data_IF_292948122825
#
_entry.id   IF_292948122825
#
_cell.length_a   1.000
_cell.length_b   1.000
_cell.length_c   1.000
_cell.angle_alpha   90.00
_cell.angle_beta   90.00
_cell.angle_gamma   90.00
#
_symmetry.space_group_name_H-M   'P 1'
#
loop_
_entity.id
_entity.type
_entity.pdbx_description
1 polymer ?
#
# COMPACT_ATOMS: atom_id res chain seq x y z
N UNK A 1 31.66 5.36 -16.10
CA UNK A 1 31.59 5.72 -14.71
C UNK A 1 30.14 6.59 -15.51
N UNK A 2 29.04 5.72 -14.46
CA UNK A 2 27.63 6.42 -14.24
C UNK A 2 27.74 6.34 -12.63
N UNK A 3 27.89 8.34 -12.76
CA UNK A 3 27.23 8.71 -11.46
C UNK A 3 26.61 8.40 -11.04
N UNK A 4 26.38 7.92 -9.25
CA UNK A 4 25.71 7.33 -8.42
C UNK A 4 24.58 8.23 -8.30
N UNK A 5 23.73 8.99 -9.12
CA UNK A 5 22.88 10.43 -8.96
C UNK A 5 22.02 9.65 -8.30
N UNK A 6 21.56 10.06 -7.47
CA UNK A 6 20.90 9.80 -6.03
C UNK A 6 19.22 10.11 -6.88
N UNK A 7 17.84 9.49 -6.69
CA UNK A 7 16.90 9.72 -7.69
C UNK A 7 16.28 11.38 -6.57
N UNK A 8 15.81 11.77 -8.21
CA UNK A 8 15.26 13.39 -7.37
C UNK A 8 13.94 13.25 -7.40
N UNK A 9 12.78 13.34 -6.48
CA UNK A 9 11.23 13.37 -6.90
C UNK A 9 10.85 14.95 -6.82
N UNK A 10 10.38 15.14 -8.64
CA UNK A 10 9.52 15.91 -8.84
C UNK A 10 8.25 15.71 -8.54
N UNK A 11 7.60 16.72 -8.27
CA UNK A 11 5.87 16.93 -7.86
C UNK A 11 5.55 18.19 -8.77
N UNK A 12 4.60 17.70 -9.55
CA UNK A 12 3.84 18.85 -10.24
C UNK A 12 2.60 19.14 -9.94
N UNK A 13 2.43 21.24 -9.65
CA UNK A 13 1.78 21.39 -8.83
C UNK A 13 1.87 21.08 -7.23
N UNK A 14 1.19 21.87 -6.36
CA UNK A 14 1.15 21.86 -5.33
C UNK A 14 0.19 21.01 -4.57
N UNK A 15 0.98 19.86 -3.65
CA UNK A 15 -0.27 19.21 -3.05
C UNK A 15 -0.58 19.09 -2.10
N UNK A 16 -0.42 20.83 -1.02
CA UNK A 16 -1.39 21.16 -0.13
C UNK A 16 -2.88 21.39 -0.75
N UNK A 17 -2.85 21.76 -2.04
CA UNK A 17 -4.20 22.43 -2.77
C UNK A 17 -4.87 21.09 -2.75
N UNK A 18 -4.73 19.77 -2.05
CA UNK A 18 -5.43 18.85 -2.40
C UNK A 18 -6.18 18.45 -0.41
N UNK A 19 -5.52 19.37 -0.06
CA UNK A 19 -6.47 19.78 1.58
C UNK A 19 -7.44 20.79 1.29
N UNK A 20 -7.43 21.47 0.46
CA UNK A 20 -8.70 22.57 0.15
C UNK A 20 -9.46 22.64 -1.08
N UNK A 21 -10.41 23.25 -0.85
CA UNK A 21 -11.62 23.31 -2.26
C UNK A 21 -12.81 21.60 -2.08
N UNK A 22 -12.66 21.43 -1.26
CA UNK A 22 -13.51 19.86 -1.06
C UNK A 22 -14.92 19.81 -1.31
N UNK A 23 -15.50 19.05 -1.88
CA UNK A 23 -16.64 18.51 -2.52
C UNK A 23 -17.65 18.23 -1.54
N UNK A 24 -18.83 18.52 -1.54
CA UNK A 24 -19.68 18.37 -0.87
C UNK A 24 -19.55 16.66 0.12
N UNK A 25 -19.76 16.19 -0.82
CA UNK A 25 -19.59 14.29 -0.63
C UNK A 25 -18.07 14.09 0.09
N UNK A 26 -16.89 14.92 -0.24
CA UNK A 26 -15.85 14.71 0.07
C UNK A 26 -16.13 14.76 2.03
N UNK A 27 -16.64 15.96 2.15
CA UNK A 27 -16.99 16.84 3.78
C UNK A 27 -17.52 15.88 4.60
N UNK A 28 -19.15 15.13 4.04
CA UNK A 28 -19.32 14.13 4.37
C UNK A 28 -18.78 12.90 4.60
N UNK A 29 -17.83 12.82 3.70
CA UNK A 29 -17.49 11.17 4.46
C UNK A 29 -16.01 11.61 4.40
N UNK A 30 -15.47 12.79 5.49
CA UNK A 30 -14.31 13.42 5.89
C UNK A 30 -12.75 13.05 5.31
N UNK A 31 -13.37 12.41 3.47
CA UNK A 31 -12.22 11.65 3.09
C UNK A 31 -12.12 12.68 1.51
N UNK A 32 -10.99 12.44 1.07
CA UNK A 32 -10.66 12.90 -0.44
C UNK A 32 -9.57 11.71 -1.23
N UNK A 33 -9.89 11.41 -2.41
CA UNK A 33 -8.92 10.37 -2.45
C UNK A 33 -8.08 10.96 -3.56
N UNK A 34 -6.90 11.11 -3.46
CA UNK A 34 -6.06 11.58 -4.88
C UNK A 34 -5.07 10.41 -5.53
N UNK A 35 -5.82 10.46 -6.75
CA UNK A 35 -4.86 10.13 -7.74
C UNK A 35 -3.45 10.35 -8.45
N UNK A 36 -2.24 9.63 -7.81
CA UNK A 36 -0.86 9.86 -8.70
C UNK A 36 -0.71 9.25 -9.42
N UNK A 37 0.35 9.83 -10.69
CA UNK A 37 0.62 9.44 -11.39
C UNK A 37 1.99 9.66 -11.40
N UNK A 38 2.59 9.04 -12.27
CA UNK A 38 4.41 9.09 -12.33
C UNK A 38 4.95 8.43 -13.62
N UNK A 39 5.74 9.10 -13.82
CA UNK A 39 6.72 9.53 -14.83
C UNK A 39 8.26 8.77 -14.59
N UNK A 40 9.37 8.45 -14.77
CA UNK A 40 10.65 8.43 -14.48
C UNK A 40 11.41 9.37 -15.97
N UNK A 41 12.10 9.50 -16.12
CA UNK A 41 13.28 10.11 -16.98
C UNK A 41 14.55 10.51 -16.32
N UNK A 42 15.54 9.13 -16.15
CA UNK A 42 16.88 8.74 -16.01
C UNK A 42 16.53 8.83 -14.55
N UNK A 43 17.07 9.84 -13.46
CA UNK A 43 17.23 9.59 -11.95
C UNK A 43 16.10 10.43 -11.75
N UNK A 44 15.34 11.22 -12.30
CA UNK A 44 14.30 12.09 -11.98
C UNK A 44 12.79 11.43 -12.20
N UNK A 45 12.44 11.06 -10.78
CA UNK A 45 10.93 10.27 -11.11
C UNK A 45 9.92 11.76 -10.72
N UNK A 46 9.08 11.87 -11.60
CA UNK A 46 8.06 13.00 -11.69
C UNK A 46 6.77 12.27 -11.66
N UNK A 47 6.06 13.50 -10.35
CA UNK A 47 4.83 12.68 -10.21
C UNK A 47 3.74 13.75 -10.64
N UNK A 48 2.62 13.68 -10.96
CA UNK A 48 1.26 14.74 -10.63
C UNK A 48 0.20 13.39 -9.98
N UNK A 49 -0.63 14.77 -9.57
CA UNK A 49 -1.30 14.12 -9.15
C UNK A 49 -3.01 14.74 -9.13
N UNK A 50 -4.34 14.32 -9.05
CA UNK A 50 -5.74 15.06 -9.18
C UNK A 50 -6.70 14.25 -7.63
N UNK A 51 -7.91 14.89 -7.16
CA UNK A 51 -8.56 14.28 -6.81
C UNK A 51 -9.90 13.19 -7.43
N UNK A 52 -10.22 12.59 -7.04
CA UNK A 52 -10.30 11.40 -7.73
C UNK A 52 -12.35 11.58 -7.24
N UNK A 53 -13.09 10.79 -7.76
CA UNK A 53 -14.14 10.49 -6.81
C UNK A 53 -14.07 8.96 -6.95
N UNK A 54 -14.70 8.09 -5.87
CA UNK A 54 -14.66 6.69 -5.18
C UNK A 54 -14.88 5.88 -6.82
N UNK A 55 -15.95 6.32 -7.24
CA UNK A 55 -16.79 5.61 -8.63
C UNK A 55 -15.75 6.08 -9.94
N UNK A 56 -14.81 6.46 -9.89
CA UNK A 56 -13.55 7.16 -11.09
C UNK A 56 -12.65 6.31 -10.90
N UNK A 57 -12.41 5.38 -9.90
CA UNK A 57 -11.19 4.50 -9.39
C UNK A 57 -11.06 3.73 -10.18
N UNK A 58 -10.12 4.05 -10.98
CA UNK A 58 -8.89 2.52 -12.16
C UNK A 58 -8.78 1.32 -11.15
N UNK A 59 -8.77 0.37 -11.21
CA UNK A 59 -8.16 -1.14 -10.94
C UNK A 59 -6.59 -0.61 -10.87
N UNK A 60 -5.85 -0.48 -10.32
CA UNK A 60 -4.29 -0.50 -9.85
C UNK A 60 -3.70 0.54 -10.12
N UNK A 61 -4.75 1.90 -10.15
CA UNK A 61 -4.00 3.43 -9.97
C UNK A 61 -3.32 3.26 -7.98
N UNK A 62 -2.69 4.38 -8.37
CA UNK A 62 -1.95 4.41 -7.28
C UNK A 62 -2.94 6.04 -6.52
N UNK A 63 -3.54 5.31 -5.63
CA UNK A 63 -4.72 6.08 -4.47
C UNK A 63 -4.18 6.53 -3.13
N UNK A 64 -3.94 7.45 -2.59
CA UNK A 64 -3.91 7.61 -1.18
C UNK A 64 -5.37 8.30 -0.54
N UNK A 65 -5.72 8.39 0.67
CA UNK A 65 -6.48 9.27 1.14
C UNK A 65 -6.27 10.81 1.66
N UNK A 66 -6.36 11.75 1.83
CA UNK A 66 -6.53 13.09 2.27
C UNK A 66 -7.38 13.08 3.26
N UNK A 67 -7.55 13.15 4.44
CA UNK A 67 -8.49 12.46 5.85
C UNK A 67 -8.52 13.86 6.35
N UNK A 68 -9.57 14.59 6.29
CA UNK A 68 -10.35 15.92 7.31
C UNK A 68 -10.14 14.96 8.73
N UNK A 69 -9.75 15.83 10.28
CA UNK A 69 -10.04 15.45 11.46
C UNK A 69 -10.30 16.76 11.69
N UNK A 70 -11.60 16.52 11.97
CA UNK A 70 -12.67 17.96 12.77
C UNK A 70 -11.92 18.53 13.88
N UNK A 71 -11.42 17.48 14.99
CA UNK A 71 -10.82 17.97 16.86
C UNK A 71 -9.74 18.66 16.29
N UNK A 72 -9.31 18.50 15.30
CA UNK A 72 -7.51 19.54 14.93
C UNK A 72 -7.90 20.64 13.78
N UNK A 73 -9.34 20.54 12.73
CA UNK A 73 -9.34 21.16 11.43
C UNK A 73 -7.96 21.40 10.92
N UNK A 74 -7.77 20.25 10.73
CA UNK A 74 -6.90 20.01 9.84
C UNK A 74 -6.51 18.56 8.66
N UNK A 75 -6.12 18.68 7.68
CA UNK A 75 -6.08 17.24 6.48
C UNK A 75 -4.81 16.57 7.00
N UNK A 76 -5.01 15.01 6.94
CA UNK A 76 -3.69 14.04 7.58
C UNK A 76 -3.94 13.01 6.49
N UNK A 77 -2.76 12.56 6.53
CA UNK A 77 -2.68 11.20 5.51
C UNK A 77 -1.90 10.29 6.82
N UNK A 78 -2.21 8.83 6.67
CA UNK A 78 -1.88 7.42 6.95
C UNK A 78 -0.66 7.27 6.53
N UNK A 79 -0.12 6.96 7.71
CA UNK A 79 1.68 6.30 7.51
C UNK A 79 1.70 5.01 6.24
N UNK A 80 0.45 4.42 6.45
CA UNK A 80 0.14 3.11 5.53
C UNK A 80 0.30 3.44 3.67
N UNK A 81 -0.70 4.61 3.79
CA UNK A 81 -0.76 5.45 2.64
C UNK A 81 0.56 5.97 1.69
N UNK A 82 1.13 6.71 3.01
CA UNK A 82 2.55 7.28 2.82
C UNK A 82 3.63 6.18 2.49
N UNK A 83 3.86 4.97 2.84
CA UNK A 83 4.95 3.89 2.42
C UNK A 83 4.01 3.40 1.40
N UNK A 84 2.76 3.09 0.96
CA UNK A 84 2.37 2.61 -0.19
C UNK A 84 2.77 3.61 -1.38
N UNK A 85 2.24 5.02 -1.31
CA UNK A 85 2.47 5.84 -2.06
C UNK A 85 4.27 6.02 -2.58
N UNK A 86 5.40 5.73 -1.64
CA UNK A 86 6.67 5.79 -1.98
C UNK A 86 7.15 4.39 -2.63
N UNK A 87 6.19 3.02 -2.23
CA UNK A 87 6.55 1.90 -3.10
C UNK A 87 6.02 2.00 -4.59
N UNK A 88 5.14 2.94 -4.94
CA UNK A 88 4.21 3.23 -5.87
C UNK A 88 5.13 3.94 -6.67
N UNK A 89 6.08 5.36 -6.45
CA UNK A 89 7.03 5.79 -7.13
C UNK A 89 8.19 5.54 -7.29
N UNK A 90 8.56 4.61 -6.67
CA UNK A 90 9.62 3.72 -6.75
C UNK A 90 10.24 2.56 -7.44
N UNK A 91 9.00 2.08 -8.02
CA UNK A 91 7.93 0.98 -8.85
C UNK A 91 9.01 -0.42 -8.11
N UNK A 92 8.93 -0.13 -6.90
CA UNK A 92 9.37 -1.68 -6.06
C UNK A 92 8.72 -1.86 -4.63
N UNK A 93 8.33 -3.06 -4.51
CA UNK A 93 7.72 -3.60 -3.51
C UNK A 93 8.98 -3.06 -2.34
N UNK A 94 8.58 -2.67 -1.25
CA UNK A 94 9.85 -2.40 0.25
C UNK A 94 9.78 -4.02 0.90
N UNK A 95 10.96 -4.30 1.36
CA UNK A 95 10.93 -5.08 2.50
C UNK A 95 10.28 -4.98 3.73
N UNK A 96 10.22 -6.11 4.84
CA UNK A 96 9.75 -5.31 5.69
C UNK A 96 10.92 -4.89 6.30
N UNK A 97 11.94 -4.98 6.39
CA UNK A 97 12.88 -4.08 6.59
C UNK A 97 13.31 -2.86 6.64
N UNK A 98 13.14 -2.50 5.08
CA UNK A 98 13.00 -1.40 4.30
C UNK A 98 11.54 -0.51 5.07
N UNK A 99 10.77 -1.12 4.96
CA UNK A 99 9.07 -0.18 5.50
C UNK A 99 9.85 -0.30 7.06
N UNK A 100 10.33 -0.89 7.67
CA UNK A 100 10.96 -0.34 9.56
C UNK A 100 11.98 1.11 9.17
N UNK A 101 12.58 0.71 8.01
CA UNK A 101 13.75 2.38 7.95
C UNK A 101 12.94 3.52 7.20
N UNK A 102 11.88 3.18 6.71
CA UNK A 102 11.15 4.14 6.60
C UNK A 102 9.91 4.76 7.31
N UNK A 103 9.87 3.71 8.42
CA UNK A 103 8.95 4.06 9.21
C UNK A 103 9.67 4.69 10.59
N UNK A 104 10.92 4.48 10.52
CA UNK A 104 11.97 5.06 11.58
C UNK A 104 12.04 7.07 11.27
N UNK A 105 12.39 6.92 9.67
CA UNK A 105 12.37 8.05 9.08
C UNK A 105 11.18 9.47 9.26
N UNK A 106 10.09 8.47 9.13
CA UNK A 106 8.35 9.30 9.34
C UNK A 106 8.40 9.21 10.80
N UNK A 107 9.01 8.65 11.53
CA UNK A 107 8.95 9.02 13.07
C UNK A 107 9.25 10.68 13.41
N UNK A 108 10.86 11.06 12.31
CA UNK A 108 11.34 12.29 12.74
C UNK A 108 10.10 13.27 12.18
N UNK A 109 9.29 13.08 11.75
CA UNK A 109 8.57 14.27 11.53
C UNK A 109 6.83 14.38 12.36
N UNK A 110 7.69 13.82 13.51
CA UNK A 110 6.31 13.64 14.90
C UNK A 110 5.06 13.85 14.24
N UNK A 111 4.85 12.33 13.67
CA UNK A 111 3.29 11.46 13.58
C UNK A 111 2.96 11.60 14.83
N UNK A 112 0.91 11.93 14.38
CA UNK A 112 0.18 11.80 15.62
C UNK A 112 -0.12 10.18 15.92
N UNK A 113 -0.56 9.70 16.63
CA UNK A 113 -0.69 8.19 17.15
C UNK A 113 -2.06 8.59 17.33
N UNK A 114 -2.66 7.64 16.79
CA UNK A 114 -4.91 7.96 16.56
C UNK A 114 -4.85 6.20 17.28
N UNK A 115 -5.87 5.88 18.13
CA UNK A 115 -5.96 4.72 18.54
C UNK A 115 -7.36 4.65 19.26
N UNK A 116 -8.32 3.74 19.55
CA UNK A 116 -9.48 3.46 20.40
C UNK A 116 -9.44 3.83 21.38
N UNK A 117 -8.34 3.76 22.06
CA UNK A 117 -7.88 3.66 23.48
C UNK A 117 -8.28 4.87 24.17
N UNK A 118 -7.80 6.22 22.87
CA UNK A 118 -7.11 7.47 23.35
C UNK A 118 -8.51 8.22 22.97
N UNK A 119 -9.66 9.11 23.67
CA UNK A 119 -11.06 9.43 24.00
C UNK A 119 -10.84 10.91 22.45
N UNK A 120 -9.56 11.47 22.42
CA UNK A 120 -9.42 12.44 21.59
C UNK A 120 -8.72 11.86 19.95
N UNK A 121 -9.25 10.74 19.44
CA UNK A 121 -8.66 10.27 18.92
C UNK A 121 -8.88 9.16 17.94
N UNK A 122 -10.51 8.88 18.68
CA UNK A 122 -11.30 7.97 18.91
C UNK A 122 -12.57 8.05 17.35
N UNK A 123 -12.76 9.15 17.59
CA UNK A 123 -13.73 9.26 16.40
C UNK A 123 -13.33 9.47 15.07
N UNK A 124 -11.90 10.27 14.93
CA UNK A 124 -10.85 9.95 13.97
C UNK A 124 -10.74 8.44 13.82
N UNK A 125 -9.98 7.82 14.29
CA UNK A 125 -9.63 6.15 14.36
C UNK A 125 -11.19 5.41 13.64
N UNK A 126 -12.26 6.00 14.55
CA UNK A 126 -13.88 5.11 13.39
C UNK A 126 -13.74 5.29 12.05
N UNK A 127 -13.75 6.74 12.23
CA UNK A 127 -13.92 7.31 10.28
C UNK A 127 -12.81 6.27 9.30
N UNK A 128 -11.61 6.49 9.84
CA UNK A 128 -10.34 5.48 8.85
C UNK A 128 -10.67 4.64 8.99
N UNK A 129 -11.30 3.73 10.03
CA UNK A 129 -11.88 2.38 10.09
C UNK A 129 -13.26 2.22 9.03
N UNK A 130 -13.70 3.03 9.29
CA UNK A 130 -15.17 3.14 7.97
C UNK A 130 -14.95 3.32 6.61
N UNK A 131 -14.19 3.35 6.13
CA UNK A 131 -13.83 3.37 5.05
C UNK A 131 -13.92 2.51 3.94
N UNK A 132 -14.74 2.81 3.06
CA UNK A 132 -15.24 1.59 1.63
C UNK A 132 -13.97 0.98 1.01
N UNK A 133 -14.07 0.12 0.65
CA UNK A 133 -12.66 -0.86 0.13
C UNK A 133 -11.97 -0.29 -0.69
N UNK A 134 -10.37 -0.31 -0.73
CA UNK A 134 -9.99 -1.15 0.11
C UNK A 134 -9.55 -0.77 0.96
N UNK A 135 -9.96 -1.60 2.19
CA UNK A 135 -9.81 -0.94 3.46
C UNK A 135 -8.46 -1.34 3.83
N UNK A 136 -7.76 -0.35 4.04
CA UNK A 136 -6.60 -0.71 4.44
C UNK A 136 -6.24 -2.24 5.42
N UNK A 137 -6.10 -3.09 4.95
CA UNK A 137 -6.22 -4.48 5.25
C UNK A 137 -5.19 -4.53 6.13
N UNK A 138 -5.59 -4.86 7.31
CA UNK A 138 -4.85 -5.33 8.50
C UNK A 138 -4.33 -4.14 9.95
N UNK A 139 -5.63 -3.26 10.17
CA UNK A 139 -5.47 -2.26 10.68
C UNK A 139 -6.00 -2.01 12.10
N UNK A 140 -5.82 -3.34 12.57
CA UNK A 140 -6.32 -3.06 13.93
C UNK A 140 -5.64 -2.51 15.28
N UNK A 141 -4.61 -1.62 15.05
CA UNK A 141 -3.79 -1.31 15.50
C UNK A 141 -3.40 0.40 15.80
N UNK A 142 -2.75 1.08 16.57
CA UNK A 142 -2.54 2.59 16.55
C UNK A 142 -2.20 2.77 15.21
N UNK A 143 -2.38 4.18 14.95
CA UNK A 143 -2.49 4.05 13.37
C UNK A 143 -1.32 5.56 13.68
N UNK A 144 -0.09 5.73 12.74
CA UNK A 144 0.83 6.85 12.52
C UNK A 144 -0.25 7.60 11.22
N UNK A 145 -0.42 9.00 11.64
CA UNK A 145 -0.97 9.92 10.62
C UNK A 145 -0.09 10.98 10.82
N UNK A 146 -0.12 11.61 9.34
CA UNK A 146 0.96 13.26 9.36
C UNK A 146 -0.24 14.18 8.75
N UNK A 147 0.47 15.24 8.89
CA UNK A 147 -0.25 16.54 8.73
C UNK A 147 -0.02 16.48 6.99
N UNK A 148 -1.49 16.79 6.14
CA UNK A 148 -1.04 16.58 4.60
C UNK A 148 0.06 17.50 4.05
N UNK A 149 0.06 18.61 5.26
CA UNK A 149 1.43 19.79 4.61
C UNK A 149 2.94 19.10 4.41
N UNK A 150 3.09 18.30 5.13
CA UNK A 150 4.50 17.41 5.66
C UNK A 150 4.46 16.20 4.09
N UNK A 151 3.43 15.84 3.55
CA UNK A 151 3.71 14.99 2.70
C UNK A 151 4.71 15.12 1.52
N UNK A 152 4.43 16.14 0.67
CA UNK A 152 5.47 16.56 -0.06
C UNK A 152 6.78 16.33 0.09
N UNK A 153 7.08 16.96 1.44
CA UNK A 153 8.65 17.16 1.81
C UNK A 153 9.06 15.53 2.24
N UNK A 154 8.40 14.86 2.91
CA UNK A 154 8.95 13.65 3.42
C UNK A 154 8.92 12.77 2.46
N UNK A 155 8.22 13.10 1.42
CA UNK A 155 8.73 12.11 0.06
C UNK A 155 9.96 12.64 -0.53
N UNK A 156 9.81 13.68 -0.88
CA UNK A 156 10.90 14.09 -1.33
C UNK A 156 12.89 13.42 -0.47
N UNK A 157 12.55 13.84 0.55
CA UNK A 157 13.62 12.92 1.67
C UNK A 157 14.02 11.71 1.75
N UNK A 158 12.70 11.04 1.30
CA UNK A 158 12.52 9.51 1.63
C UNK A 158 13.08 9.26 0.23
N UNK A 159 12.92 9.85 -1.19
CA UNK A 159 12.81 9.41 -2.28
C UNK A 159 14.77 9.79 -2.54
N UNK A 160 14.86 10.63 -2.03
CA UNK A 160 16.41 11.41 -2.18
C UNK A 160 17.52 10.25 -1.25
N UNK A 161 17.16 9.50 -0.58
CA UNK A 161 17.92 8.31 -0.33
C UNK A 161 18.02 7.25 -0.93
N UNK A 162 17.58 7.20 -2.56
CA UNK A 162 17.27 5.81 -3.23
C UNK A 162 18.08 6.06 -4.10
N UNK A 163 19.66 5.21 -4.63
CA UNK A 163 20.06 5.65 -6.42
C UNK A 163 18.75 5.45 -7.47
N UNK A 164 19.19 6.25 -8.34
CA UNK A 164 18.22 6.46 -9.32
C UNK A 164 18.71 5.69 -10.74
N UNK A 165 19.34 4.76 -10.35
CA UNK A 165 19.73 3.59 -11.20
C UNK A 165 18.13 2.78 -11.35
N UNK A 166 17.47 3.19 -12.55
CA UNK A 166 16.00 2.41 -13.06
C UNK A 166 17.12 1.15 -13.69
N UNK A 167 16.79 0.36 -13.24
CA UNK A 167 16.85 -1.12 -13.93
C UNK A 167 16.04 -1.25 -15.05
N UNK A 168 16.99 -0.08 -16.05
CA UNK A 168 16.84 -0.54 -17.67
C UNK A 168 18.03 -1.46 -17.53
N UNK A 169 17.77 -2.58 -17.36
CA UNK A 169 18.26 -3.82 -17.80
C UNK A 169 17.00 -4.67 -18.14
N UNK A 170 15.46 -4.07 -18.74
CA UNK A 170 14.49 -4.66 -19.34
C UNK A 170 15.01 -4.07 -21.01
N UNK A 171 15.92 -4.61 -21.39
CA UNK A 171 16.13 -4.90 -23.22
C UNK A 171 16.74 -6.71 -22.84
N UNK A 172 15.88 -7.51 -23.17
CA UNK A 172 16.62 -9.07 -23.02
C UNK A 172 15.88 -9.61 -22.09
N UNK A 173 14.77 -10.15 -21.87
CA UNK A 173 14.66 -11.45 -21.14
C UNK A 173 13.45 -11.57 -20.21
N UNK A 174 12.63 -12.32 -20.34
CA UNK A 174 11.94 -12.52 -19.20
C UNK A 174 11.20 -12.00 -17.72
N UNK A 175 10.58 -11.77 -17.38
CA UNK A 175 9.34 -11.01 -16.08
C UNK A 175 10.05 -12.36 -15.06
N UNK A 176 10.88 -11.22 -14.28
CA UNK A 176 11.66 -11.21 -12.84
C UNK A 176 9.79 -11.12 -11.95
N UNK A 177 8.69 -10.99 -12.31
CA UNK A 177 7.54 -11.12 -11.89
C UNK A 177 7.06 -12.28 -11.17
N UNK A 178 7.91 -13.47 -11.50
CA UNK A 178 7.05 -14.77 -11.02
C UNK A 178 7.56 -15.55 -9.93
N UNK A 179 8.44 -15.01 -8.93
CA UNK A 179 9.02 -15.74 -8.16
C UNK A 179 8.89 -15.17 -6.50
N UNK A 180 7.88 -14.53 -6.40
CA UNK A 180 7.63 -14.03 -4.90
C UNK A 180 6.42 -14.87 -4.49
N UNK A 181 5.38 -15.77 -5.33
CA UNK A 181 4.84 -16.65 -4.33
C UNK A 181 5.02 -17.91 -3.85
N UNK A 182 6.73 -18.61 -4.36
CA UNK A 182 6.84 -19.90 -4.49
C UNK A 182 8.13 -20.10 -3.13
N UNK A 183 8.22 -19.18 -2.24
CA UNK A 183 8.79 -18.95 -0.76
C UNK A 183 8.19 -19.19 0.23
N UNK A 184 6.29 -19.46 0.04
CA UNK A 184 5.43 -19.34 1.46
C UNK A 184 5.05 -21.15 1.03
N UNK A 185 5.96 -21.59 0.04
CA UNK A 185 5.47 -23.36 -0.02
C UNK A 185 6.33 -24.04 0.33
N UNK A 186 7.85 -23.81 0.44
CA UNK A 186 8.79 -24.75 0.91
C UNK A 186 9.43 -24.62 2.39
N UNK A 187 8.38 -24.31 3.47
CA UNK A 187 9.05 -24.28 4.87
C UNK A 187 7.76 -25.26 5.54
N UNK A 188 6.77 -25.74 4.69
CA UNK A 188 5.74 -26.48 5.84
C UNK A 188 5.82 -27.39 4.59
N UNK A 189 6.49 -28.09 3.80
CA UNK A 189 6.72 -29.61 3.11
C UNK A 189 8.03 -30.25 4.30
N UNK A 190 8.96 -29.66 4.76
CA UNK A 190 10.05 -30.57 5.27
C UNK A 190 9.63 -30.59 6.72
N UNK A 191 8.26 -30.39 7.41
CA UNK A 191 8.33 -31.11 8.94
C UNK A 191 7.07 -32.11 8.31
N UNK A 192 6.53 -32.29 7.90
CA UNK A 192 5.64 -33.23 7.38
C UNK A 192 6.42 -34.63 7.50
N UNK A 193 7.40 -34.64 5.95
CA UNK A 193 8.14 -35.12 5.59
C UNK A 193 9.41 -36.07 6.44
N UNK A 194 9.43 -35.40 8.15
CA UNK A 194 9.83 -35.74 9.09
C UNK A 194 9.50 -36.24 10.42
N UNK A 195 8.16 -35.94 10.16
CA UNK A 195 6.40 -36.52 11.02
C UNK A 195 6.99 -38.18 10.77
N UNK A 196 6.42 -38.20 8.98
CA UNK A 196 6.38 -39.84 8.48
C UNK A 196 7.02 -41.13 8.76
N UNK A 197 8.41 -40.44 9.53
CA UNK A 197 9.65 -41.60 9.43
C UNK A 197 9.78 -41.97 10.97
N UNK A 198 8.67 -41.37 11.30
CA UNK A 198 8.61 -42.03 13.15
C UNK A 198 7.50 -42.57 13.50
N UNK A 199 6.57 -42.85 12.65
CA UNK A 199 4.96 -43.51 13.09
C UNK A 199 4.15 -43.19 14.45
N UNK A 200 4.11 -41.88 14.51
CA UNK A 200 3.32 -41.04 15.45
C UNK A 200 2.22 -40.59 14.98
N UNK A 201 0.74 -41.31 15.03
CA UNK A 201 -0.26 -40.85 14.79
C UNK A 201 -0.91 -39.57 15.51
N UNK A 202 -1.33 -38.30 14.92
CA UNK A 202 -1.98 -37.33 15.53
C UNK A 202 -3.67 -37.27 15.86
N UNK A 203 -3.88 -37.63 17.20
CA UNK A 203 -5.19 -37.42 17.02
C UNK A 203 -6.20 -36.48 16.45
N UNK A 204 -7.40 -36.44 15.91
CA UNK A 204 -8.39 -36.11 15.73
C UNK A 204 -8.23 -34.44 15.37
N UNK A 205 -7.98 -33.87 14.61
CA UNK A 205 -8.60 -32.38 14.30
C UNK A 205 -9.57 -32.49 13.18
N UNK A 206 -11.19 -32.63 13.15
CA UNK A 206 -11.87 -32.55 11.93
C UNK A 206 -11.45 -31.12 10.97
N UNK A 207 -11.26 -31.65 9.86
CA UNK A 207 -11.44 -30.70 8.91
C UNK A 207 -12.64 -30.99 7.69
N UNK A 208 -13.81 -30.13 7.76
CA UNK A 208 -14.57 -29.83 6.94
C UNK A 208 -14.58 -28.65 6.49
N UNK A 209 -14.93 -29.20 4.93
CA UNK A 209 -14.75 -27.81 4.21
C UNK A 209 -13.41 -27.11 3.41
N UNK A 210 -12.47 -28.11 2.97
CA UNK A 210 -12.19 -28.23 1.89
C UNK A 210 -12.85 -28.55 0.75
N UNK A 211 -13.76 -28.40 -0.48
CA UNK A 211 -13.37 -27.61 -1.93
C UNK A 211 -14.08 -27.39 -2.13
N UNK A 212 -13.41 -25.71 -2.74
CA UNK A 212 -14.34 -25.06 -4.01
C UNK A 212 -13.57 -25.03 -4.98
N UNK A 213 -13.91 -26.23 -6.07
CA UNK A 213 -13.17 -26.05 -7.13
C UNK A 213 -14.53 -26.05 -7.93
N UNK A 214 -14.20 -25.29 -9.19
CA UNK A 214 -15.32 -24.87 -10.43
C UNK A 214 -15.43 -26.09 -11.36
N UNK A 215 -17.09 -26.50 -10.84
CA UNK A 215 -17.59 -27.29 -12.03
C UNK A 215 -17.27 -26.97 -13.53
N UNK A 216 -16.96 -28.32 -14.29
CA UNK A 216 -16.64 -28.09 -16.01
C UNK A 216 -18.61 -28.26 -16.18
N UNK A 217 -18.73 -27.18 -17.28
CA UNK A 217 -19.87 -27.46 -18.03
C UNK A 217 -20.03 -28.37 -18.96
N UNK A 218 -20.69 -29.18 -19.30
CA UNK A 218 -21.42 -30.64 -19.68
C UNK A 218 -21.56 -29.69 -21.15
N UNK A 219 -21.08 -29.92 -22.34
CA UNK A 219 -21.90 -29.89 -23.68
C UNK A 219 -22.74 -31.28 -24.11
N UNK A 220 -23.35 -30.95 -24.06
CA UNK A 220 -24.86 -31.38 -24.68
C UNK A 220 -24.84 -32.30 -25.59
N UNK A 221 -25.50 -33.83 -25.48
CA UNK A 221 -26.63 -34.19 -26.50
C UNK A 221 -26.14 -35.86 -27.04
N UNK A 222 -26.94 -36.72 -27.07
CA UNK A 222 -26.55 -37.66 -27.79
C UNK A 222 -27.34 -37.76 -29.67
N UNK A 223 -26.71 -38.50 -30.63
CA UNK A 223 -27.80 -39.47 -31.25
C UNK A 223 -27.51 -40.30 -31.51
N UNK A 224 -28.54 -41.11 -32.15
CA UNK A 224 -29.18 -42.49 -32.43
C UNK A 224 -28.40 -43.72 -32.61
#
# INVERSE_FOLDING_TARGET
MYPNSKATLKIDGELDNMAEDWTRDEWEAKRRLVQFRRSQSGSTITTSFKAIAPEERTPHSICISCIWWEEKQECFVTSVDTIYLLESLVAVRFTVEEKNRIRRNLEGFRPLTVSKAKPESEEFFKVIMGFPNPKPRNIEKDVKVFPWKILAHALKKIIGKYSAVCKLLVDGGRTAYARSQRVRRRRTLRLWDRAEAHGIAPVGVKLSNIIGLPIRHDLNGPVA
#
